data_IF_796948014265
#
_entry.id   IF_796948014265
#
_cell.length_a   1.000
_cell.length_b   1.000
_cell.length_c   1.000
_cell.angle_alpha   90.00
_cell.angle_beta   90.00
_cell.angle_gamma   90.00
#
_symmetry.space_group_name_H-M   'P 1'
#
loop_
_entity.id
_entity.type
_entity.pdbx_description
1 polymer ?
#
# COMPACT_ATOMS: atom_id res chain seq x y z
N UNK A 1 3.93 -11.79 -2.41
CA UNK A 1 3.91 -9.95 -2.65
C UNK A 1 4.93 -10.13 -0.95
N UNK A 2 5.50 -8.40 -1.69
CA UNK A 2 6.69 -8.55 -0.33
C UNK A 2 5.55 -7.88 0.59
N UNK A 3 5.50 -8.25 1.94
CA UNK A 3 4.89 -7.44 3.01
C UNK A 3 5.05 -6.04 3.29
N UNK A 4 3.87 -5.54 3.29
CA UNK A 4 3.89 -4.20 3.99
C UNK A 4 3.96 -3.89 5.64
N UNK A 5 4.55 -3.15 6.50
CA UNK A 5 4.67 -3.12 7.46
C UNK A 5 4.39 -1.33 7.71
N UNK A 6 3.56 -0.86 7.69
CA UNK A 6 3.43 1.12 7.85
C UNK A 6 3.07 1.50 9.83
N UNK A 7 4.33 2.06 10.26
CA UNK A 7 4.33 2.61 11.56
C UNK A 7 4.00 3.83 11.85
N UNK A 8 3.57 3.97 13.07
CA UNK A 8 3.76 5.63 13.33
C UNK A 8 4.21 6.22 12.82
N UNK A 9 4.50 7.85 12.77
CA UNK A 9 5.86 8.60 12.69
C UNK A 9 6.41 9.35 13.75
N UNK A 10 7.36 9.00 14.44
CA UNK A 10 8.17 10.22 15.71
C UNK A 10 7.50 10.79 15.51
N UNK A 11 7.24 11.85 14.14
CA UNK A 11 6.83 12.82 14.20
C UNK A 11 5.57 13.31 14.94
N UNK A 12 4.91 12.59 14.56
CA UNK A 12 3.25 12.77 14.99
C UNK A 12 3.53 12.08 16.86
N UNK A 13 4.22 11.43 16.92
CA UNK A 13 4.15 10.67 18.29
C UNK A 13 4.48 11.58 19.33
N UNK A 14 5.95 12.07 18.81
CA UNK A 14 6.36 13.32 19.78
C UNK A 14 5.28 14.52 19.80
N UNK A 15 4.90 15.19 18.44
CA UNK A 15 3.96 16.72 18.87
C UNK A 15 2.84 16.00 19.66
N UNK A 16 2.32 14.81 19.84
CA UNK A 16 1.28 14.27 20.31
C UNK A 16 1.54 14.58 22.02
N UNK A 17 2.86 13.58 22.44
CA UNK A 17 3.40 14.01 23.83
C UNK A 17 4.10 14.98 24.02
N UNK A 18 4.41 15.99 23.28
CA UNK A 18 4.76 17.31 23.45
C UNK A 18 3.36 18.25 23.81
N UNK A 19 2.57 18.31 23.45
CA UNK A 19 1.23 19.24 23.66
C UNK A 19 1.04 17.93 25.00
N UNK A 20 0.35 16.87 25.10
CA UNK A 20 0.51 16.13 26.29
C UNK A 20 1.01 16.71 27.62
N UNK A 21 2.76 17.00 27.48
CA UNK A 21 3.37 17.22 28.29
C UNK A 21 2.92 18.86 29.03
N UNK A 22 2.75 19.54 27.85
CA UNK A 22 2.28 20.72 28.43
C UNK A 22 0.79 20.85 28.76
N UNK A 23 -0.39 20.56 28.74
CA UNK A 23 -1.69 20.21 29.06
C UNK A 23 -1.37 19.61 30.67
N UNK A 24 -0.16 18.98 30.66
CA UNK A 24 -0.24 18.46 32.50
C UNK A 24 0.70 19.78 32.88
N UNK A 25 1.81 20.31 32.26
CA UNK A 25 2.34 21.46 33.01
C UNK A 25 0.81 22.62 33.55
N UNK A 26 0.04 22.77 32.39
CA UNK A 26 -0.74 23.34 33.00
C UNK A 26 -1.93 23.23 33.46
N UNK A 27 -2.00 21.53 34.08
CA UNK A 27 -3.08 21.28 35.35
C UNK A 27 -2.55 21.45 36.18
N UNK A 28 -0.80 21.50 36.46
CA UNK A 28 0.27 21.80 37.47
C UNK A 28 -0.10 23.36 37.49
N UNK A 29 0.14 24.22 36.88
CA UNK A 29 0.03 25.61 37.50
C UNK A 29 -1.30 25.82 37.57
N UNK A 30 -2.39 25.36 37.21
CA UNK A 30 -3.88 25.56 37.29
C UNK A 30 -3.86 25.46 38.97
N UNK A 31 -3.37 24.63 39.58
CA UNK A 31 -3.22 23.77 40.89
C UNK A 31 -2.67 24.83 41.74
N UNK A 32 -1.38 25.13 41.45
CA UNK A 32 -0.77 26.65 42.02
C UNK A 32 -1.39 28.35 42.17
N UNK A 33 -1.82 28.15 40.89
CA UNK A 33 -2.71 29.22 41.10
C UNK A 33 -3.67 29.60 41.37
N UNK A 34 -4.84 28.54 41.61
CA UNK A 34 -6.11 28.86 42.08
C UNK A 34 -6.21 27.19 42.74
N UNK A 35 -5.56 27.78 44.28
CA UNK A 35 -5.92 26.28 45.09
C UNK A 35 -7.29 25.94 45.70
N UNK A 36 -8.29 26.98 45.65
CA UNK A 36 -9.46 27.00 45.85
C UNK A 36 -10.92 26.97 44.30
N UNK A 37 -9.72 26.92 43.41
CA UNK A 37 -10.80 26.84 42.42
C UNK A 37 -11.37 25.41 41.67
N UNK A 38 -12.12 25.33 40.79
CA UNK A 38 -12.71 24.38 39.90
C UNK A 38 -11.77 23.43 40.24
N UNK A 39 -11.37 21.89 40.25
CA UNK A 39 -10.28 21.24 40.41
C UNK A 39 -10.94 20.42 38.98
N UNK A 40 -12.60 20.77 38.40
CA UNK A 40 -12.68 20.08 37.25
C UNK A 40 -11.57 20.24 35.96
N UNK A 41 -11.11 21.74 36.05
CA UNK A 41 -10.44 21.80 34.51
C UNK A 41 -9.24 21.22 34.82
N UNK A 42 -8.55 21.44 35.80
CA UNK A 42 -7.38 20.74 36.08
C UNK A 42 -7.27 18.89 35.85
N UNK A 43 -8.33 18.81 36.73
CA UNK A 43 -8.31 17.23 36.36
C UNK A 43 -8.84 17.56 34.57
N UNK A 44 -9.36 17.71 34.02
CA UNK A 44 -9.66 17.20 32.31
C UNK A 44 -8.49 17.48 31.91
N UNK A 45 -7.69 18.62 31.86
CA UNK A 45 -6.01 18.85 31.35
C UNK A 45 -5.44 17.91 31.49
N UNK A 46 -5.29 17.10 32.78
CA UNK A 46 -4.50 15.76 33.19
C UNK A 46 -4.89 14.40 32.80
N UNK A 47 -6.25 14.20 32.30
CA UNK A 47 -6.81 13.49 31.55
C UNK A 47 -6.45 13.47 29.82
N UNK A 48 -7.02 14.36 29.46
CA UNK A 48 -6.33 14.69 28.13
C UNK A 48 -4.73 14.51 27.54
N UNK A 49 -4.09 15.43 28.82
CA UNK A 49 -2.40 15.32 29.16
C UNK A 49 -2.10 13.91 28.76
N UNK A 50 -2.50 13.47 29.84
CA UNK A 50 -2.00 11.78 29.91
C UNK A 50 -2.57 10.87 28.70
N UNK A 51 -3.59 10.80 28.36
CA UNK A 51 -4.26 10.63 26.70
C UNK A 51 -3.45 10.68 25.57
N UNK A 52 -2.73 11.95 25.26
CA UNK A 52 -1.95 12.20 24.14
C UNK A 52 -0.42 12.02 24.89
N UNK A 53 0.02 11.40 25.54
CA UNK A 53 1.33 10.69 26.18
C UNK A 53 1.47 9.58 25.87
N UNK A 54 -0.02 8.90 26.14
CA UNK A 54 -0.14 7.58 26.07
C UNK A 54 0.08 6.96 24.68
N UNK A 55 -0.59 6.95 23.49
CA UNK A 55 0.56 6.25 22.51
C UNK A 55 1.81 6.28 22.35
N UNK A 56 2.41 7.67 22.65
CA UNK A 56 3.81 7.75 22.43
C UNK A 56 4.37 6.38 23.15
N UNK A 57 4.09 6.78 24.57
CA UNK A 57 4.98 5.72 25.57
C UNK A 57 4.57 4.36 24.83
N UNK A 58 3.36 3.64 24.73
CA UNK A 58 2.40 2.84 24.32
C UNK A 58 3.33 2.40 22.90
N UNK A 59 3.93 3.10 21.81
CA UNK A 59 4.46 2.87 20.60
C UNK A 59 6.15 2.77 21.25
N UNK A 60 6.47 3.65 22.31
CA UNK A 60 7.90 3.16 22.78
C UNK A 60 8.30 1.97 23.13
N UNK A 61 7.03 1.09 23.64
CA UNK A 61 7.36 0.14 24.85
C UNK A 61 7.08 -1.26 23.68
N UNK A 62 5.74 -0.83 23.17
CA UNK A 62 5.29 -1.95 21.96
C UNK A 62 5.07 -1.54 21.07
N UNK A 63 6.31 -1.63 19.68
CA UNK A 63 5.86 -0.51 19.00
C UNK A 63 4.93 -1.45 17.74
N UNK A 64 3.63 -1.12 17.80
CA UNK A 64 2.51 -1.45 16.56
C UNK A 64 2.06 -1.18 15.37
N UNK A 65 2.43 -1.59 14.33
CA UNK A 65 1.99 -1.22 13.20
C UNK A 65 1.10 -1.00 12.96
N UNK A 66 0.69 0.63 12.47
CA UNK A 66 -0.83 0.42 12.06
C UNK A 66 -1.45 0.16 11.21
N UNK A 67 -0.67 -0.30 9.70
CA UNK A 67 -1.57 -1.26 9.16
C UNK A 67 -0.30 -2.25 8.73
N UNK A 68 -1.00 -3.49 8.69
CA UNK A 68 0.72 -4.72 8.22
C UNK A 68 -0.90 -5.27 7.05
N UNK A 69 0.07 -5.72 6.07
CA UNK A 69 -0.38 -6.27 4.89
C UNK A 69 0.64 -7.15 4.53
N UNK A 70 -0.14 -8.22 3.70
CA UNK A 70 0.70 -9.39 3.12
C UNK A 70 -0.24 -10.03 2.02
N UNK A 71 0.60 -11.22 1.57
CA UNK A 71 -0.21 -12.14 0.26
C UNK A 71 -1.65 -12.60 1.30
N UNK A 72 -1.71 -13.00 2.62
CA UNK A 72 -3.05 -13.71 2.80
C UNK A 72 -3.96 -13.09 3.65
N UNK A 73 -3.54 -11.56 3.60
CA UNK A 73 -4.75 -10.18 4.39
C UNK A 73 -3.84 -9.22 4.92
N UNK A 74 -4.50 -8.48 5.36
CA UNK A 74 -4.18 -7.20 6.23
C UNK A 74 -4.85 -7.45 7.86
N UNK A 75 -3.90 -6.88 8.62
CA UNK A 75 -3.87 -6.48 9.90
C UNK A 75 -3.96 -4.45 9.94
N UNK A 76 -4.46 -3.97 11.06
CA UNK A 76 -4.95 -2.71 11.26
C UNK A 76 -4.53 -2.22 12.69
N UNK A 77 -3.83 -1.80 13.16
CA UNK A 77 -3.43 -1.36 14.71
C UNK A 77 -3.39 -2.62 15.46
N UNK A 78 -2.57 -3.28 14.59
CA UNK A 78 -2.33 -5.55 15.45
C UNK A 78 -3.73 -5.64 16.03
N UNK A 79 -4.64 -5.38 15.32
CA UNK A 79 -5.76 -6.34 15.26
C UNK A 79 -5.46 -7.57 14.55
N UNK A 80 -6.43 -8.55 14.87
CA UNK A 80 -6.40 -9.55 14.00
C UNK A 80 -6.68 -9.80 12.46
N UNK A 81 -5.30 -10.81 11.64
CA UNK A 81 -5.09 -10.24 9.88
C UNK A 81 -6.62 -11.04 9.50
N UNK A 82 -7.20 -10.17 8.52
CA UNK A 82 -8.24 -10.06 7.94
C UNK A 82 -7.91 -10.59 6.57
N UNK A 83 -9.43 -11.06 5.86
CA UNK A 83 -8.92 -11.10 4.63
C UNK A 83 -8.82 -10.15 3.51
N UNK A 84 -8.83 -10.23 2.17
CA UNK A 84 -8.60 -9.03 1.17
C UNK A 84 -10.05 -9.41 0.95
N UNK A 85 -11.06 -10.05 0.45
CA UNK A 85 -12.07 -9.95 0.04
C UNK A 85 -13.13 -9.24 1.72
N UNK A 86 -12.47 -8.97 2.07
CA UNK A 86 -13.32 -7.96 3.47
C UNK A 86 -13.27 -6.63 3.20
N UNK A 87 -11.51 -6.30 2.44
CA UNK A 87 -11.37 -4.80 2.52
C UNK A 87 -12.02 -4.12 1.02
N UNK A 88 -12.88 -3.15 1.69
CA UNK A 88 -13.82 -2.34 1.16
C UNK A 88 -13.60 -0.87 0.63
N UNK A 89 -12.03 -0.60 0.53
CA UNK A 89 -11.45 0.47 0.71
C UNK A 89 -11.08 1.25 1.60
N UNK A 90 -10.10 2.89 1.37
CA UNK A 90 -9.67 4.04 2.13
C UNK A 90 -10.90 4.90 1.90
N UNK A 91 -10.77 5.68 3.31
CA UNK A 91 -11.43 7.23 3.36
C UNK A 91 -9.72 7.82 4.14
N UNK A 92 -9.92 8.84 3.37
CA UNK A 92 -9.18 9.45 4.27
C UNK A 92 -10.50 11.07 5.02
N UNK A 93 -10.39 10.81 5.98
CA UNK A 93 -11.58 11.88 7.27
C UNK A 93 -10.96 12.89 7.77
N UNK A 94 -11.11 14.27 6.91
CA UNK A 94 -10.67 15.64 7.66
C UNK A 94 -11.33 15.83 8.59
N UNK A 95 -10.70 16.51 10.00
CA UNK A 95 -11.58 16.73 11.37
C UNK A 95 -11.18 18.13 10.98
N UNK A 96 -12.35 18.86 11.42
CA UNK A 96 -12.76 20.53 11.26
C UNK A 96 -13.35 21.05 12.35
N UNK A 97 -12.37 22.18 12.20
CA UNK A 97 -12.79 22.80 13.95
C UNK A 97 -13.83 24.14 12.96
N UNK A 98 -15.22 24.04 13.05
CA UNK A 98 -15.72 25.08 12.26
C UNK A 98 -15.25 24.86 10.73
N UNK A 99 -14.47 25.72 10.24
CA UNK A 99 -13.78 25.93 8.96
C UNK A 99 -12.59 25.04 8.93
N UNK A 100 -11.51 24.95 9.88
CA UNK A 100 -10.42 24.95 10.11
C UNK A 100 -10.23 23.45 9.68
N UNK A 101 -9.26 22.84 8.69
CA UNK A 101 -8.79 21.63 8.98
C UNK A 101 -7.92 21.35 10.23
N UNK A 102 -8.31 20.22 11.33
CA UNK A 102 -7.06 20.12 12.40
C UNK A 102 -6.24 19.52 12.15
N UNK A 103 -6.78 18.08 11.93
CA UNK A 103 -6.41 17.19 11.90
C UNK A 103 -7.12 16.00 10.50
N UNK A 104 -6.27 14.98 9.90
CA UNK A 104 -6.77 13.96 9.06
C UNK A 104 -6.40 12.66 9.35
N UNK A 105 -7.85 11.80 9.73
CA UNK A 105 -7.71 10.76 9.92
C UNK A 105 -7.48 9.58 8.89
N UNK A 106 -7.96 8.29 9.28
CA UNK A 106 -7.83 7.40 7.67
C UNK A 106 -8.89 6.44 8.93
N UNK A 107 -9.64 5.53 7.48
CA UNK A 107 -10.93 5.37 7.82
C UNK A 107 -10.75 4.08 7.30
N UNK A 108 -10.08 2.86 7.35
CA UNK A 108 -10.33 1.29 6.43
C UNK A 108 -12.01 1.09 6.56
N UNK A 109 -12.60 0.79 5.49
CA UNK A 109 -13.81 0.24 5.68
C UNK A 109 -13.36 -0.94 5.58
N UNK A 110 -13.97 -2.25 6.18
CA UNK A 110 -13.78 -3.46 6.39
C UNK A 110 -15.13 -4.37 6.58
N UNK A 111 -15.21 -5.17 5.76
CA UNK A 111 -16.18 -6.40 5.95
C UNK A 111 -17.46 -6.40 4.34
N UNK A 112 -18.30 -7.99 4.86
CA UNK A 112 -18.89 -8.19 3.87
C UNK A 112 -19.90 -7.36 3.58
N UNK A 113 -20.41 -6.84 4.29
CA UNK A 113 -22.25 -6.40 4.74
C UNK A 113 -21.92 -4.85 4.59
N UNK A 114 -23.28 -4.53 4.13
CA UNK A 114 -23.11 -2.80 4.11
C UNK A 114 -22.88 -2.18 4.91
N UNK A 115 -23.33 -2.71 6.69
CA UNK A 115 -23.40 -2.06 7.18
C UNK A 115 -21.37 -2.63 8.62
N UNK A 116 -21.05 -2.90 7.38
CA UNK A 116 -19.19 -3.26 7.55
C UNK A 116 -18.72 -2.56 8.19
N UNK A 117 -17.42 -3.06 9.17
CA UNK A 117 -16.81 -2.91 10.22
C UNK A 117 -16.27 -1.77 9.71
N UNK A 118 -16.07 -0.42 10.62
CA UNK A 118 -15.39 0.73 10.27
C UNK A 118 -14.12 0.92 11.09
N UNK A 119 -13.20 1.09 10.91
CA UNK A 119 -11.38 1.36 11.52
C UNK A 119 -10.98 2.46 11.25
N UNK A 120 -11.40 3.57 12.24
CA UNK A 120 -10.85 4.52 12.08
C UNK A 120 -8.91 4.61 12.49
N UNK A 121 -8.20 5.25 11.91
CA UNK A 121 -6.51 5.16 12.78
C UNK A 121 -6.33 6.70 12.76
N UNK A 122 -6.30 6.79 14.26
CA UNK A 122 -6.23 8.43 14.79
C UNK A 122 -5.02 9.15 14.25
N UNK A 123 -4.96 10.40 13.76
CA UNK A 123 -3.43 10.83 13.25
C UNK A 123 -2.39 10.52 13.67
N UNK A 124 -2.59 10.38 15.12
CA UNK A 124 -1.26 9.95 16.01
C UNK A 124 -0.35 8.87 15.63
N UNK A 125 -0.70 7.68 14.44
CA UNK A 125 -0.65 6.63 14.24
C UNK A 125 -0.41 6.50 12.83
N UNK A 126 -0.40 7.81 12.06
CA UNK A 126 -0.15 7.67 10.73
C UNK A 126 1.58 8.01 10.42
N UNK A 127 2.14 7.03 9.43
CA UNK A 127 3.30 6.99 9.07
C UNK A 127 3.79 8.01 8.51
N UNK A 128 3.00 9.22 7.73
CA UNK A 128 3.20 9.87 6.99
C UNK A 128 1.92 10.98 6.88
N UNK A 129 1.52 11.80 5.72
CA UNK A 129 0.28 12.16 5.40
C UNK A 129 -1.09 10.83 5.11
N UNK A 130 -2.03 11.39 6.10
CA UNK A 130 -3.49 10.24 5.95
C UNK A 130 -3.47 10.15 4.25
N UNK A 131 -2.96 10.64 3.04
CA UNK A 131 -3.10 10.82 1.53
C UNK A 131 -2.40 10.07 1.30
N UNK A 132 -1.08 9.83 1.29
CA UNK A 132 -0.10 8.53 1.18
C UNK A 132 -0.38 7.79 1.52
N UNK A 133 -0.60 7.52 2.78
CA UNK A 133 -0.81 6.23 3.29
C UNK A 133 -1.91 5.78 2.85
N UNK A 134 -2.91 6.26 2.61
CA UNK A 134 -4.19 5.53 2.01
C UNK A 134 -4.05 5.63 0.36
N UNK A 135 -2.97 6.20 -0.28
CA UNK A 135 -2.78 5.34 -1.45
C UNK A 135 -1.96 4.33 -1.46
N UNK A 136 -0.78 4.05 -0.31
CA UNK A 136 -0.10 2.98 -0.84
C UNK A 136 -1.07 1.80 -0.14
N UNK A 137 -1.70 1.62 0.57
CA UNK A 137 -2.99 0.90 1.16
C UNK A 137 -3.88 0.56 -0.01
N UNK A 138 -4.05 1.66 -0.80
CA UNK A 138 -5.19 0.67 -1.82
C UNK A 138 -4.56 0.84 -3.04
N UNK A 139 -3.06 1.21 -3.97
CA UNK A 139 -2.01 0.42 -4.15
C UNK A 139 -2.02 -0.85 -4.29
N UNK A 140 -1.60 -1.33 -2.86
CA UNK A 140 -1.37 -2.59 -2.18
C UNK A 140 -2.55 -3.66 -2.07
N UNK A 141 -3.62 -3.02 -2.11
CA UNK A 141 -5.08 -3.91 -1.75
C UNK A 141 -5.30 -4.25 -3.70
N UNK A 142 -5.07 -3.14 -4.39
CA UNK A 142 -5.05 -3.61 -6.12
C UNK A 142 -4.17 -4.90 -6.52
N UNK A 143 -3.10 -4.15 -6.31
CA UNK A 143 -2.20 -5.57 -6.53
C UNK A 143 -2.69 -6.94 -5.61
N UNK A 144 -3.11 -6.86 -4.62
CA UNK A 144 -3.19 -8.24 -3.63
C UNK A 144 -4.61 -8.85 -4.56
N UNK A 145 -5.55 -8.12 -4.58
CA UNK A 145 -6.98 -8.37 -5.69
C UNK A 145 -6.65 -8.74 -6.81
N UNK A 146 -5.92 -8.36 -7.71
CA UNK A 146 -5.44 -8.83 -9.36
C UNK A 146 -4.82 -10.51 -8.97
N UNK A 147 -3.90 -10.25 -7.78
CA UNK A 147 -3.51 -11.80 -7.73
C UNK A 147 -4.39 -12.80 -7.43
N UNK A 148 -5.11 -12.64 -6.65
CA UNK A 148 -6.62 -13.73 -6.36
C UNK A 148 -7.37 -13.94 -6.98
N UNK A 149 -7.41 -12.49 -8.40
CA UNK A 149 -8.77 -13.03 -9.32
C UNK A 149 -7.89 -13.96 -10.81
N UNK A 150 -6.46 -13.25 -10.58
CA UNK A 150 -5.52 -14.54 -11.27
C UNK A 150 -5.59 -16.09 -11.06
N UNK A 151 -5.48 -16.05 -9.44
CA UNK A 151 -5.18 -17.74 -9.29
C UNK A 151 -6.39 -18.02 -9.10
N UNK A 152 -7.80 -17.42 -8.99
CA UNK A 152 -9.28 -17.88 -9.38
C UNK A 152 -9.89 -18.49 -10.84
N UNK A 153 -8.87 -17.58 -11.64
CA UNK A 153 -8.99 -17.38 -13.05
C UNK A 153 -8.45 -18.92 -13.83
N UNK A 154 -6.91 -18.91 -13.24
CA UNK A 154 -6.05 -20.02 -13.33
C UNK A 154 -6.67 -21.56 -13.17
N UNK A 155 -7.14 -21.31 -11.75
CA UNK A 155 -7.87 -22.73 -11.31
C UNK A 155 -8.85 -22.68 -12.04
N UNK A 156 -9.84 -21.65 -12.62
CA UNK A 156 -11.27 -22.17 -12.83
C UNK A 156 -10.87 -22.54 -14.57
N UNK A 157 -9.48 -22.34 -15.14
CA UNK A 157 -9.60 -22.94 -16.31
C UNK A 157 -9.23 -24.66 -16.19
N UNK A 158 -10.51 -25.47 -16.89
CA UNK A 158 -10.45 -26.82 -17.03
C UNK A 158 -9.12 -27.22 -17.74
N UNK A 159 -8.67 -28.03 -17.28
CA UNK A 159 -7.29 -28.82 -18.03
C UNK A 159 -8.24 -29.62 -19.07
N UNK A 160 -8.64 -29.19 -20.14
CA UNK A 160 -9.10 -29.34 -21.39
C UNK A 160 -7.99 -30.54 -21.89
N UNK A 161 -7.98 -32.11 -21.89
CA UNK A 161 -7.13 -32.59 -22.40
C UNK A 161 -6.62 -32.31 -23.84
N UNK A 162 -5.20 -31.52 -24.10
CA UNK A 162 -4.76 -31.20 -25.74
C UNK A 162 -4.65 -32.92 -26.48
N UNK A 163 -5.27 -33.99 -25.80
CA UNK A 163 -5.03 -35.22 -26.39
C UNK A 163 -6.31 -35.40 -26.76
N UNK A 164 -6.55 -34.47 -28.21
CA UNK A 164 -7.52 -35.24 -29.19
C UNK A 164 -6.98 -36.90 -29.25
N UNK A 165 -7.86 -37.64 -29.90
CA UNK A 165 -7.74 -38.58 -30.59
C UNK A 165 -7.24 -38.92 -31.58
N UNK A 166 -5.79 -39.43 -31.90
CA UNK A 166 -4.48 -39.27 -32.63
C UNK A 166 -5.96 -40.71 -33.10
N UNK A 167 -6.71 -40.00 -34.20
CA UNK A 167 -6.52 -41.19 -35.78
C UNK A 167 -5.19 -41.75 -36.32
N UNK A 168 -5.30 -43.00 -36.17
CA UNK A 168 -4.43 -43.46 -36.83
C UNK A 168 -4.59 -43.59 -38.21
N UNK A 169 -3.49 -43.09 -39.13
CA UNK A 169 -3.38 -42.66 -40.32
C UNK A 169 -3.14 -43.75 -40.92
N UNK A 170 -3.32 -45.57 -40.69
CA UNK A 170 -2.88 -46.01 -41.23
C UNK A 170 -2.73 -45.91 -42.88
N UNK A 171 -1.19 -46.13 -43.21
CA UNK A 171 -0.71 -46.17 -44.60
C UNK A 171 -0.38 -44.79 -45.48
N UNK A 172 0.80 -44.53 -45.08
CA UNK A 172 1.67 -44.08 -46.17
C UNK A 172 3.24 -44.48 -45.69
N UNK A 173 3.60 -45.30 -47.06
CA UNK A 173 4.83 -46.05 -46.97
C UNK A 173 5.96 -44.98 -46.40
N UNK A 174 7.19 -45.80 -45.71
CA UNK A 174 8.47 -45.79 -45.88
C UNK A 174 9.29 -44.61 -47.01
N UNK A 175 9.82 -43.79 -46.12
CA UNK A 175 11.03 -43.47 -46.51
C UNK A 175 11.83 -43.22 -45.23
N UNK A 176 12.99 -43.55 -44.78
CA UNK A 176 14.37 -42.80 -44.02
C UNK A 176 15.42 -43.25 -44.23
N UNK A 177 16.38 -42.81 -43.99
CA UNK A 177 16.96 -41.81 -43.56
C UNK A 177 17.93 -40.96 -44.79
N UNK A 178 18.43 -40.02 -43.95
CA UNK A 178 19.68 -39.55 -43.80
C UNK A 178 20.23 -38.46 -42.96
N UNK A 179 21.21 -38.82 -42.25
CA UNK A 179 21.94 -38.58 -40.79
C UNK A 179 22.87 -37.45 -41.19
N UNK A 180 22.78 -36.17 -40.58
CA UNK A 180 24.42 -35.15 -40.88
C UNK A 180 24.78 -34.68 -39.38
N UNK A 181 25.52 -35.49 -38.97
CA UNK A 181 25.72 -35.08 -38.10
C UNK A 181 26.89 -33.94 -37.54
N UNK A 182 26.37 -32.78 -36.48
CA UNK A 182 27.61 -32.56 -35.56
C UNK A 182 28.30 -31.33 -36.15
N UNK A 183 28.34 -30.38 -35.83
CA UNK A 183 29.21 -29.24 -35.37
C UNK A 183 29.36 -27.98 -35.08
N UNK A 184 29.30 -27.15 -33.55
CA UNK A 184 30.17 -27.42 -32.55
C UNK A 184 29.80 -25.82 -31.60
N UNK A 185 29.14 -26.33 -30.29
CA UNK A 185 29.18 -24.74 -29.88
C UNK A 185 30.79 -24.36 -29.43
N UNK A 186 31.24 -23.12 -30.06
CA UNK A 186 32.52 -22.17 -29.06
C UNK A 186 32.24 -20.96 -28.55
N UNK A 187 32.67 -21.06 -27.39
CA UNK A 187 32.39 -19.19 -27.07
C UNK A 187 33.38 -18.54 -27.23
N UNK A 188 33.24 -17.29 -27.30
CA UNK A 188 34.36 -15.86 -27.36
C UNK A 188 35.71 -15.79 -28.72
N UNK A 189 34.85 -14.83 -29.57
CA UNK A 189 35.84 -13.75 -29.82
C UNK A 189 35.63 -12.97 -30.34
N UNK A 190 34.96 -11.50 -29.73
CA UNK A 190 36.08 -10.41 -29.47
C UNK A 190 36.26 -9.78 -30.87
N UNK A 191 35.00 -8.19 -31.13
CA UNK A 191 35.64 -6.74 -31.33
C UNK A 191 36.40 -6.87 -32.99
N UNK A 192 36.17 -5.93 -33.33
CA UNK A 192 35.94 -4.72 -34.14
C UNK A 192 36.58 -5.38 -35.64
N UNK A 193 35.82 -4.54 -36.62
CA UNK A 193 36.02 -3.87 -37.63
C UNK A 193 34.24 -2.86 -38.15
N UNK A 194 34.11 -1.88 -37.77
CA UNK A 194 34.24 -0.75 -38.60
C UNK A 194 33.23 -0.57 -39.36
N UNK A 195 32.61 0.36 -39.69
CA UNK A 195 31.69 1.67 -39.83
C UNK A 195 31.25 1.38 -41.23
N UNK A 196 30.45 1.41 -41.66
CA UNK A 196 29.53 2.58 -42.61
C UNK A 196 28.43 1.81 -43.49
N UNK A 197 27.19 1.81 -42.43
CA UNK A 197 25.72 1.99 -43.34
C UNK A 197 24.85 3.08 -42.76
N UNK A 198 24.65 4.19 -43.40
CA UNK A 198 23.63 5.06 -42.81
C UNK A 198 22.28 4.58 -43.20
N UNK A 199 21.38 4.23 -42.35
CA UNK A 199 19.74 3.81 -42.52
C UNK A 199 19.70 5.13 -41.41
N UNK A 200 17.91 5.24 -41.65
CA UNK A 200 17.68 6.39 -40.67
C UNK A 200 16.70 6.42 -39.34
N UNK A 201 17.01 6.79 -38.47
CA UNK A 201 16.82 6.16 -37.09
C UNK A 201 16.01 7.06 -37.11
N UNK A 202 14.67 6.12 -36.93
CA UNK A 202 13.06 6.12 -36.27
C UNK A 202 13.06 7.22 -35.26
N UNK A 203 13.05 8.48 -34.89
CA UNK A 203 12.68 9.06 -33.96
C UNK A 203 11.88 8.61 -33.23
N UNK A 204 11.96 7.89 -32.23
CA UNK A 204 10.75 7.98 -30.81
C UNK A 204 10.20 9.31 -31.07
N UNK A 205 9.12 9.86 -30.75
CA UNK A 205 8.50 11.13 -30.65
C UNK A 205 8.70 11.31 -29.15
N UNK A 206 9.21 12.89 -28.43
CA UNK A 206 9.04 13.51 -27.49
C UNK A 206 7.67 12.93 -26.59
N UNK A 207 7.74 13.13 -25.45
CA UNK A 207 6.56 12.99 -24.26
C UNK A 207 6.08 13.90 -24.13
N UNK A 208 6.40 15.64 -24.89
CA UNK A 208 6.15 16.77 -24.79
C UNK A 208 5.30 16.67 -25.60
N UNK A 209 5.17 16.25 -26.74
CA UNK A 209 3.66 16.48 -27.97
C UNK A 209 3.02 15.71 -27.87
N UNK A 210 2.88 14.89 -26.56
CA UNK A 210 1.44 13.57 -26.55
C UNK A 210 0.71 15.05 -25.24
N UNK A 211 1.21 15.76 -24.56
CA UNK A 211 0.82 16.38 -23.20
C UNK A 211 0.03 18.08 -23.41
N UNK A 212 0.78 18.00 -24.37
CA UNK A 212 0.12 19.89 -25.07
C UNK A 212 -0.66 20.11 -26.20
N UNK A 213 -0.60 18.94 -27.16
CA UNK A 213 -1.45 18.85 -27.90
C UNK A 213 -2.83 18.90 -28.32
N UNK A 214 -3.20 19.93 -28.49
CA UNK A 214 -4.81 20.17 -28.82
C UNK A 214 -5.50 20.57 -28.23
N UNK A 215 -6.01 22.07 -27.81
CA UNK A 215 -6.94 22.87 -27.90
C UNK A 215 -6.28 24.30 -27.79
N UNK A 216 -6.04 24.33 -29.58
CA UNK A 216 -6.54 25.51 -30.31
C UNK A 216 -8.22 25.25 -30.93
N UNK A 217 -8.41 26.36 -31.33
CA UNK A 217 -9.38 26.77 -32.31
C UNK A 217 -11.36 26.82 -31.25
N UNK A 218 -11.75 27.83 -31.55
CA UNK A 218 -12.12 29.33 -32.16
C UNK A 218 -12.51 30.77 -31.11
#
# INVERSE_FOLDING_TARGET
MKPIALYPSDRSLKKAAGIGGFLLFLAFQFKTWSPDGSIVVPLMFTVFGLAMIYPFVKNHLKPSPTFEADADGFSVMGKPKRNWDEYRGVKVNTIYLWFIPISRSLIIKTGKTILGGRIQVNPAYLSGSAKEMAGEIEAYARHAQRKEDLNAAMSGIPATPLVGPVASVEGRRRANPVPTASTGATFAQAQAKVSSAAGPVQSVPKMSDRLFGRRKVI
#
